data_IF_333444047098
#
_entry.id   IF_333444047098
#
_cell.length_a   1.000
_cell.length_b   1.000
_cell.length_c   1.000
_cell.angle_alpha   90.00
_cell.angle_beta   90.00
_cell.angle_gamma   90.00
#
_symmetry.space_group_name_H-M   'P 1'
#
loop_
_entity.id
_entity.type
_entity.pdbx_description
1 polymer ?
#
# COMPACT_ATOMS: atom_id res chain seq x y z
N UNK A 1 53.88 -39.57 36.05
CA UNK A 1 54.39 -39.75 34.96
C UNK A 1 53.93 -40.36 33.82
N UNK A 2 53.99 -40.23 32.59
CA UNK A 2 54.50 -40.90 31.69
C UNK A 2 54.74 -42.44 31.68
N UNK A 3 55.03 -43.55 30.83
CA UNK A 3 54.49 -43.43 29.56
C UNK A 3 53.98 -44.69 29.08
N UNK A 4 53.79 -44.72 27.92
CA UNK A 4 53.46 -46.12 26.49
C UNK A 4 53.25 -47.34 27.32
N UNK A 5 53.06 -48.50 25.77
CA UNK A 5 52.69 -48.00 24.92
C UNK A 5 52.28 -49.57 24.24
N UNK A 6 51.91 -49.93 22.92
CA UNK A 6 51.70 -50.90 22.29
C UNK A 6 50.40 -50.96 21.66
N UNK A 7 50.50 -50.97 20.51
CA UNK A 7 51.20 -51.08 19.13
C UNK A 7 50.29 -50.79 17.88
N UNK A 8 51.31 -49.86 16.78
CA UNK A 8 50.03 -50.09 14.97
C UNK A 8 50.23 -51.69 14.77
N UNK A 9 49.62 -51.92 13.24
CA UNK A 9 49.90 -52.99 12.46
C UNK A 9 49.43 -52.36 11.43
N UNK A 10 50.12 -53.22 10.20
CA UNK A 10 50.14 -52.34 9.06
C UNK A 10 49.12 -52.00 8.08
N UNK A 11 48.95 -51.18 6.92
CA UNK A 11 47.75 -50.69 5.86
C UNK A 11 47.46 -52.16 4.94
N UNK A 12 46.12 -52.57 5.07
CA UNK A 12 45.84 -53.58 4.42
C UNK A 12 45.28 -52.97 3.08
N UNK A 13 45.73 -53.69 1.62
CA UNK A 13 45.62 -53.16 0.66
C UNK A 13 44.17 -52.71 0.26
N UNK A 14 43.86 -51.83 -1.03
CA UNK A 14 42.20 -51.71 -1.43
C UNK A 14 42.18 -52.63 -2.37
N UNK A 15 40.69 -52.96 -1.81
CA UNK A 15 40.39 -53.77 -3.11
C UNK A 15 39.82 -52.78 -4.07
N UNK A 16 40.06 -53.22 -5.45
CA UNK A 16 39.57 -53.12 -6.86
C UNK A 16 38.47 -51.92 -7.39
N UNK A 17 38.78 -51.40 -8.20
CA UNK A 17 37.56 -50.75 -8.93
C UNK A 17 37.27 -51.83 -9.58
N UNK A 18 36.11 -52.19 -8.94
CA UNK A 18 35.25 -53.07 -9.65
C UNK A 18 33.94 -52.42 -10.85
N UNK A 19 34.12 -52.32 -12.01
CA UNK A 19 33.41 -51.66 -12.95
C UNK A 19 31.96 -51.96 -13.03
N UNK A 20 31.33 -50.54 -12.52
CA UNK A 20 30.15 -50.23 -11.88
C UNK A 20 29.18 -50.45 -13.55
N UNK A 21 28.42 -51.89 -14.12
CA UNK A 21 27.62 -52.24 -15.07
C UNK A 21 26.99 -50.89 -15.13
N UNK A 22 26.62 -50.42 -16.20
CA UNK A 22 25.85 -49.24 -16.37
C UNK A 22 24.41 -49.86 -16.48
N UNK A 23 23.98 -49.14 -15.88
CA UNK A 23 22.47 -49.03 -15.60
C UNK A 23 21.81 -48.83 -16.90
N UNK A 24 20.96 -49.38 -17.49
CA UNK A 24 20.19 -48.18 -18.68
C UNK A 24 19.99 -46.90 -18.15
N UNK A 25 19.64 -46.00 -19.30
CA UNK A 25 19.46 -44.68 -18.87
C UNK A 25 18.38 -44.74 -18.27
N UNK A 26 17.06 -45.21 -18.51
CA UNK A 26 15.85 -45.35 -17.87
C UNK A 26 15.80 -46.12 -16.46
N UNK A 27 16.59 -46.93 -16.49
CA UNK A 27 16.47 -47.64 -14.78
C UNK A 27 17.60 -46.81 -13.62
N UNK A 28 18.31 -45.80 -14.44
CA UNK A 28 19.08 -44.77 -13.11
C UNK A 28 18.29 -43.68 -12.80
N UNK A 29 17.02 -43.12 -14.46
CA UNK A 29 16.17 -42.21 -13.84
C UNK A 29 15.30 -42.79 -12.92
N UNK A 30 14.93 -43.75 -12.85
CA UNK A 30 13.60 -44.34 -12.55
C UNK A 30 14.51 -44.72 -10.49
N UNK A 31 15.35 -44.90 -10.45
CA UNK A 31 16.43 -44.68 -9.08
C UNK A 31 16.25 -43.54 -8.20
N UNK A 32 16.31 -42.68 -9.45
CA UNK A 32 16.91 -40.94 -8.98
C UNK A 32 15.04 -41.09 -8.30
N UNK A 33 13.85 -41.28 -9.23
CA UNK A 33 12.96 -40.89 -8.73
C UNK A 33 12.47 -41.65 -7.62
N UNK A 34 12.73 -42.81 -7.53
CA UNK A 34 12.55 -43.51 -5.99
C UNK A 34 12.77 -42.80 -5.00
N UNK A 35 13.93 -41.99 -4.91
CA UNK A 35 14.28 -41.74 -4.04
C UNK A 35 13.64 -40.31 -3.60
N UNK A 36 12.98 -39.51 -4.40
CA UNK A 36 12.35 -38.34 -4.08
C UNK A 36 10.73 -38.49 -4.22
N UNK A 37 9.80 -39.60 -4.38
CA UNK A 37 8.48 -40.48 -3.88
C UNK A 37 9.03 -40.91 -2.39
N UNK A 38 9.10 -40.80 -1.37
CA UNK A 38 8.63 -41.48 -0.26
C UNK A 38 7.37 -41.79 0.04
N UNK A 39 6.73 -42.73 0.31
CA UNK A 39 4.94 -43.09 0.44
C UNK A 39 4.72 -42.01 1.69
N UNK A 40 5.19 -41.69 2.56
CA UNK A 40 5.18 -40.73 2.99
C UNK A 40 5.20 -39.31 2.62
N UNK A 41 4.57 -37.99 2.23
CA UNK A 41 5.22 -37.01 1.95
C UNK A 41 5.35 -36.36 2.85
N UNK A 42 6.78 -36.21 3.63
CA UNK A 42 6.92 -35.01 4.44
C UNK A 42 6.88 -33.77 4.06
N UNK A 43 6.77 -32.43 4.49
CA UNK A 43 6.52 -30.98 3.83
C UNK A 43 8.02 -30.71 3.34
N UNK A 44 8.06 -30.57 2.17
CA UNK A 44 9.17 -30.20 1.51
C UNK A 44 9.89 -28.96 1.62
N UNK A 45 11.24 -28.43 2.48
CA UNK A 45 11.77 -27.96 3.22
C UNK A 45 12.72 -27.02 2.44
N UNK A 46 12.96 -27.62 1.39
CA UNK A 46 13.48 -26.76 0.05
C UNK A 46 13.75 -27.02 -1.17
N UNK A 47 13.48 -25.98 -2.21
CA UNK A 47 13.21 -27.06 -3.89
C UNK A 47 14.69 -26.62 -4.02
N UNK A 48 15.43 -25.21 -4.09
CA UNK A 48 16.59 -25.21 -4.63
C UNK A 48 17.96 -25.21 -3.65
N UNK A 49 19.52 -25.61 -4.40
CA UNK A 49 20.70 -25.85 -3.77
C UNK A 49 20.93 -25.16 -2.88
N UNK A 50 21.75 -25.09 -1.37
CA UNK A 50 22.48 -23.97 -0.83
C UNK A 50 23.23 -23.63 -1.39
N UNK A 51 23.89 -23.39 -2.66
CA UNK A 51 24.88 -22.62 -3.55
C UNK A 51 25.00 -21.65 -3.90
N UNK A 52 23.65 -21.53 -4.16
CA UNK A 52 23.50 -19.82 -4.75
C UNK A 52 23.03 -18.16 -4.22
N UNK A 53 23.32 -18.41 -2.67
CA UNK A 53 23.25 -17.04 -1.61
C UNK A 53 24.66 -16.77 -2.12
N UNK A 54 25.38 -16.14 -2.15
CA UNK A 54 26.23 -15.15 -2.15
C UNK A 54 25.61 -13.69 -1.35
N UNK A 55 26.03 -13.79 0.06
CA UNK A 55 26.24 -13.12 0.92
C UNK A 55 25.54 -11.47 1.28
N UNK A 56 25.25 -11.02 1.15
CA UNK A 56 24.85 -9.59 1.99
C UNK A 56 23.77 -9.76 3.03
N UNK A 57 22.49 -10.49 3.09
CA UNK A 57 21.61 -10.85 3.61
C UNK A 57 21.73 -10.90 5.51
N UNK A 58 22.44 -10.32 5.96
CA UNK A 58 23.07 -11.15 7.47
C UNK A 58 21.92 -10.62 8.41
N UNK A 59 20.74 -9.72 7.92
CA UNK A 59 19.39 -9.35 8.75
C UNK A 59 18.48 -10.03 8.87
N UNK A 60 18.50 -11.38 7.92
CA UNK A 60 17.12 -12.20 7.59
C UNK A 60 17.29 -13.92 8.22
N UNK A 61 17.84 -13.46 9.39
CA UNK A 61 17.57 -14.90 10.45
C UNK A 61 16.21 -14.80 11.00
N UNK A 62 14.73 -14.86 10.22
CA UNK A 62 13.88 -14.68 10.59
C UNK A 62 13.04 -16.13 10.10
N UNK A 63 13.75 -17.09 11.39
CA UNK A 63 13.73 -18.60 11.34
C UNK A 63 12.30 -19.23 10.20
N UNK A 64 12.37 -20.37 9.81
CA UNK A 64 11.22 -20.90 9.62
C UNK A 64 9.60 -20.99 10.01
N UNK A 65 8.75 -20.38 9.75
CA UNK A 65 8.02 -19.71 10.43
C UNK A 65 7.14 -19.62 8.99
N UNK A 66 5.25 -20.39 9.18
CA UNK A 66 4.85 -20.64 8.07
C UNK A 66 4.41 -19.18 8.05
N UNK A 67 4.05 -18.63 6.17
CA UNK A 67 3.81 -17.27 6.36
C UNK A 67 2.37 -16.90 6.58
N UNK A 68 1.48 -18.14 7.11
CA UNK A 68 0.15 -17.80 8.14
C UNK A 68 0.54 -17.17 9.45
N UNK A 69 1.41 -17.63 9.95
CA UNK A 69 1.90 -17.21 11.66
C UNK A 69 1.79 -15.83 11.59
N UNK A 70 2.89 -15.35 10.61
CA UNK A 70 2.58 -13.66 10.97
C UNK A 70 1.82 -12.92 10.34
N UNK A 71 1.26 -13.45 9.24
CA UNK A 71 -0.01 -12.93 9.05
C UNK A 71 -1.43 -12.85 10.51
N UNK A 72 -1.10 -13.57 10.88
CA UNK A 72 -2.41 -13.92 11.94
C UNK A 72 -1.82 -12.66 12.41
N UNK A 73 -0.72 -12.70 13.58
CA UNK A 73 -0.47 -12.11 14.22
C UNK A 73 -0.02 -10.64 14.41
N UNK A 74 0.33 -10.28 13.41
CA UNK A 74 -0.32 -8.81 12.71
C UNK A 74 -1.35 -8.39 12.56
N UNK A 75 -2.73 -9.27 12.26
CA UNK A 75 -4.11 -9.21 12.11
C UNK A 75 -4.74 -8.94 13.49
N UNK A 76 -4.11 -9.71 14.37
CA UNK A 76 -4.77 -9.85 15.46
C UNK A 76 -4.31 -8.64 16.87
N UNK A 77 -2.94 -8.20 16.26
CA UNK A 77 -2.51 -6.73 16.63
C UNK A 77 -2.63 -6.11 15.94
N UNK A 78 -3.50 -5.38 14.93
CA UNK A 78 -4.43 -4.36 14.08
C UNK A 78 -5.84 -4.54 14.82
N UNK A 79 -6.05 -5.91 14.96
CA UNK A 79 -7.34 -5.88 15.65
C UNK A 79 -7.62 -5.31 17.09
N UNK A 80 -6.77 -5.55 18.06
CA UNK A 80 -6.35 -5.08 18.76
C UNK A 80 -6.58 -3.65 19.42
N UNK A 81 -5.42 -3.11 18.57
CA UNK A 81 -5.33 -1.91 18.30
C UNK A 81 -6.52 -0.73 18.03
N UNK A 82 -6.93 -1.36 17.09
CA UNK A 82 -8.50 -0.77 16.39
C UNK A 82 -9.25 -0.51 17.45
N UNK A 83 -9.89 -2.08 18.05
CA UNK A 83 -10.52 -1.91 18.87
C UNK A 83 -10.32 -1.15 20.44
N UNK A 84 -9.52 -0.62 20.45
CA UNK A 84 -9.04 -0.46 21.56
C UNK A 84 -9.16 1.62 21.71
N UNK A 85 -8.76 2.07 20.25
CA UNK A 85 -8.80 2.99 19.83
C UNK A 85 -10.27 3.55 19.65
N UNK A 86 -11.01 2.53 19.01
CA UNK A 86 -12.29 2.43 19.00
C UNK A 86 -13.11 3.32 20.05
N UNK A 87 -13.12 2.22 21.04
CA UNK A 87 -13.43 2.32 22.46
C UNK A 87 -13.34 3.62 23.40
N UNK A 88 -11.71 3.97 23.24
CA UNK A 88 -11.44 5.61 23.58
C UNK A 88 -12.53 6.63 22.79
N UNK A 89 -11.92 6.74 21.40
CA UNK A 89 -13.18 7.90 20.52
C UNK A 89 -14.30 6.84 20.81
N UNK A 90 -15.16 6.46 21.16
CA UNK A 90 -16.53 6.27 21.61
C UNK A 90 -16.39 6.95 23.18
N UNK A 91 -15.76 6.83 23.89
CA UNK A 91 -15.84 7.41 25.30
C UNK A 91 -15.73 8.61 24.92
N UNK A 92 -15.19 9.34 24.87
CA UNK A 92 -14.40 10.89 24.66
C UNK A 92 -15.55 11.41 23.99
N UNK A 93 -16.34 10.50 23.12
CA UNK A 93 -17.54 11.11 21.99
C UNK A 93 -17.22 11.89 20.92
N UNK A 94 -15.97 11.37 20.11
CA UNK A 94 -14.79 11.95 19.05
C UNK A 94 -14.84 10.77 18.05
N UNK A 95 -14.63 11.26 16.75
CA UNK A 95 -14.09 10.11 15.97
C UNK A 95 -12.75 10.00 15.47
N UNK A 96 -12.27 9.42 15.33
CA UNK A 96 -10.83 8.73 15.21
C UNK A 96 -10.29 10.12 14.15
N UNK A 97 -8.73 9.99 14.18
CA UNK A 97 -8.19 11.04 13.79
C UNK A 97 -6.77 10.54 13.34
N UNK A 98 -6.05 10.07 11.73
CA UNK A 98 -4.90 10.20 11.84
C UNK A 98 -4.02 10.90 11.97
N UNK A 99 -3.10 11.52 13.16
CA UNK A 99 -2.37 12.71 13.15
C UNK A 99 -1.19 12.26 12.60
N UNK A 100 -0.86 11.24 12.02
CA UNK A 100 0.48 10.72 11.03
C UNK A 100 0.33 11.33 9.89
N UNK A 101 -1.11 11.53 9.48
CA UNK A 101 -1.73 11.56 8.12
C UNK A 101 -2.88 12.19 7.88
N UNK A 102 -2.69 13.68 8.64
CA UNK A 102 -3.76 14.52 8.45
C UNK A 102 -4.40 15.14 7.21
N UNK A 103 -5.24 14.73 6.61
CA UNK A 103 -5.01 15.60 5.22
C UNK A 103 -5.57 16.54 5.08
N UNK A 104 -5.76 17.05 6.81
CA UNK A 104 -6.88 18.39 6.90
C UNK A 104 -5.74 19.78 6.87
N UNK A 105 -4.63 19.22 7.50
CA UNK A 105 -3.69 20.07 7.89
C UNK A 105 -3.03 19.85 6.86
N UNK A 106 -2.55 18.76 5.95
CA UNK A 106 -1.69 18.93 4.99
C UNK A 106 -2.10 20.02 3.36
N UNK A 107 -3.58 20.03 3.19
CA UNK A 107 -4.41 20.31 2.56
C UNK A 107 -4.38 22.28 2.79
N UNK A 108 -4.81 22.48 3.74
CA UNK A 108 -4.38 23.61 4.42
C UNK A 108 -3.03 24.43 4.49
N UNK A 109 -2.03 23.75 4.60
CA UNK A 109 -0.84 24.24 4.65
C UNK A 109 -0.22 23.89 3.64
N UNK A 110 -1.11 23.70 2.38
CA UNK A 110 -0.42 23.43 0.95
C UNK A 110 0.72 22.64 0.43
N UNK A 111 1.45 21.91 1.61
CA UNK A 111 2.03 20.43 1.70
C UNK A 111 2.28 19.52 1.01
N UNK A 112 1.29 18.86 0.76
CA UNK A 112 0.77 17.88 -0.28
C UNK A 112 1.55 16.43 -0.02
N UNK A 113 1.90 16.00 1.53
CA UNK A 113 2.39 15.29 1.89
C UNK A 113 1.43 13.84 2.00
N UNK A 114 0.43 14.06 2.07
CA UNK A 114 -0.84 12.71 1.85
C UNK A 114 -1.09 12.91 0.63
N UNK A 115 -0.74 13.77 -0.26
CA UNK A 115 -1.10 13.93 -1.85
C UNK A 115 -0.64 13.19 -3.09
N UNK A 116 0.78 13.47 -2.80
CA UNK A 116 1.77 13.04 -3.61
C UNK A 116 2.75 11.90 -3.25
N UNK A 117 3.13 11.35 -4.12
CA UNK A 117 4.04 10.10 -3.57
C UNK A 117 5.32 10.64 -4.20
N UNK A 118 6.51 9.48 -3.71
CA UNK A 118 7.74 9.84 -3.82
C UNK A 118 8.55 10.28 -5.50
N UNK A 119 7.29 9.64 -6.61
CA UNK A 119 7.54 10.10 -7.27
C UNK A 119 7.91 11.66 -7.99
N UNK A 120 7.94 11.65 -9.59
CA UNK A 120 8.46 12.95 -10.62
C UNK A 120 7.17 14.17 -10.57
N UNK A 121 5.50 13.27 -10.79
CA UNK A 121 4.69 13.88 -10.69
C UNK A 121 4.10 14.67 -9.41
N UNK A 122 4.00 15.47 -8.73
CA UNK A 122 3.90 16.14 -7.70
C UNK A 122 2.52 17.39 -8.39
N UNK A 123 1.30 16.65 -7.63
CA UNK A 123 -0.05 17.35 -7.35
C UNK A 123 0.78 19.23 -6.79
N UNK A 124 0.68 20.26 -7.39
CA UNK A 124 1.49 21.26 -7.05
C UNK A 124 0.14 22.48 -5.95
N UNK A 125 0.36 21.92 -4.64
CA UNK A 125 -1.19 22.89 -4.36
C UNK A 125 -0.50 24.58 -3.90
N UNK A 126 -0.45 25.29 -5.22
CA UNK A 126 0.01 26.72 -5.22
C UNK A 126 -1.50 27.36 -4.86
N UNK A 127 -1.67 28.78 -4.50
CA UNK A 127 -2.74 29.23 -4.72
C UNK A 127 -3.30 29.62 -6.14
N UNK A 128 -2.95 29.83 -7.37
CA UNK A 128 -3.16 29.72 -8.33
C UNK A 128 -3.53 28.72 -9.11
N UNK A 129 -2.83 27.10 -8.61
CA UNK A 129 -3.64 26.10 -8.99
C UNK A 129 -5.34 25.51 -8.55
N UNK A 130 -4.75 26.33 -7.00
CA UNK A 130 -6.54 26.40 -6.26
C UNK A 130 -7.48 26.67 -6.73
N UNK A 131 -7.08 27.85 -7.23
CA UNK A 131 -8.14 29.04 -7.74
C UNK A 131 -8.78 28.98 -9.63
N UNK A 132 -7.62 27.56 -10.04
CA UNK A 132 -8.19 27.57 -11.25
C UNK A 132 -9.45 26.04 -11.71
N UNK A 133 -9.98 27.03 -12.08
CA UNK A 133 -11.56 25.82 -12.39
C UNK A 133 -11.04 24.11 -12.98
N UNK A 134 -10.07 24.48 -13.97
CA UNK A 134 -9.52 23.86 -14.77
C UNK A 134 -8.17 22.57 -13.72
N UNK A 135 -7.88 23.09 -12.75
CA UNK A 135 -6.82 21.57 -11.99
C UNK A 135 -7.65 20.90 -11.34
N UNK A 136 -7.01 20.10 -11.76
CA UNK A 136 -6.65 18.85 -11.11
C UNK A 136 -6.83 18.48 -9.34
N UNK A 137 -6.29 19.62 -8.84
CA UNK A 137 -5.68 19.14 -7.43
C UNK A 137 -7.01 19.37 -6.49
N UNK A 138 -7.36 18.49 -5.54
CA UNK A 138 -8.36 18.48 -4.39
C UNK A 138 -8.58 20.14 -4.32
N UNK A 139 -9.54 20.35 -3.68
CA UNK A 139 -10.26 21.14 -2.59
C UNK A 139 -11.05 21.36 -1.73
N UNK A 140 -11.31 20.62 -1.17
CA UNK A 140 -11.43 20.01 0.26
C UNK A 140 -11.53 18.68 1.04
N UNK A 141 -11.35 18.65 2.18
CA UNK A 141 -11.50 17.20 3.10
C UNK A 141 -12.41 16.93 3.60
N UNK A 142 -13.35 15.76 3.21
CA UNK A 142 -14.42 15.55 4.41
C UNK A 142 -14.47 13.83 4.62
N UNK A 143 -15.15 13.74 5.53
CA UNK A 143 -15.30 12.36 6.31
C UNK A 143 -16.39 11.67 5.13
N UNK A 144 -16.74 10.47 5.15
CA UNK A 144 -17.37 10.20 4.29
C UNK A 144 -18.67 10.18 4.49
N UNK A 145 -19.11 10.20 6.35
CA UNK A 145 -20.50 10.81 6.38
C UNK A 145 -21.06 11.91 6.22
N UNK A 146 -19.72 13.29 5.54
CA UNK A 146 -20.35 14.30 5.17
C UNK A 146 -20.26 14.36 3.41
N UNK A 147 -20.31 12.83 3.26
CA UNK A 147 -20.15 12.97 1.52
C UNK A 147 -21.54 12.69 1.42
N UNK A 148 -22.08 11.45 1.52
CA UNK A 148 -23.11 10.73 1.47
C UNK A 148 -24.08 10.43 2.85
N UNK A 149 -25.51 10.31 2.55
CA UNK A 149 -26.69 10.34 3.73
C UNK A 149 -26.42 9.10 4.49
N UNK A 150 -25.99 7.86 3.83
CA UNK A 150 -26.39 6.57 4.27
C UNK A 150 -25.15 6.16 3.59
N UNK A 151 -23.77 6.38 4.28
CA UNK A 151 -22.92 5.29 3.71
C UNK A 151 -22.38 4.33 4.32
N UNK A 152 -22.15 3.27 3.38
CA UNK A 152 -22.15 1.09 3.43
C UNK A 152 -20.63 1.26 3.54
N UNK A 153 -19.99 0.38 4.49
CA UNK A 153 -18.87 -0.34 4.04
C UNK A 153 -18.97 -1.73 4.05
N UNK A 154 -18.41 -1.87 2.71
CA UNK A 154 -18.49 -3.94 2.17
C UNK A 154 -19.48 -4.52 2.68
N UNK A 155 -20.92 -3.52 2.61
CA UNK A 155 -21.87 -4.27 2.14
C UNK A 155 -21.94 -5.36 0.94
N UNK A 156 -21.98 -4.47 -0.28
CA UNK A 156 -21.70 -5.57 -1.30
C UNK A 156 -20.72 -5.18 -1.77
N UNK A 157 -19.50 -6.07 -2.05
CA UNK A 157 -18.13 -5.53 -3.06
C UNK A 157 -18.07 -6.23 -4.50
N UNK A 158 -18.00 -5.08 -5.26
CA UNK A 158 -18.09 -5.56 -6.87
C UNK A 158 -16.70 -4.84 -7.49
N UNK A 159 -16.02 -5.58 -8.30
CA UNK A 159 -14.73 -4.98 -9.19
C UNK A 159 -15.63 -3.75 -10.20
N UNK A 160 -16.87 -3.90 -10.53
CA UNK A 160 -17.35 -2.86 -10.90
C UNK A 160 -17.62 -1.80 -10.33
N UNK A 161 -17.87 -1.64 -8.92
CA UNK A 161 -17.80 -0.38 -8.07
C UNK A 161 -16.61 0.68 -8.06
N UNK A 162 -15.60 0.00 -8.42
CA UNK A 162 -14.20 0.85 -8.94
C UNK A 162 -14.00 1.59 -10.03
N UNK A 163 -14.44 2.92 -9.18
CA UNK A 163 -13.87 3.89 -10.12
C UNK A 163 -12.76 4.53 -9.97
N UNK A 164 -11.61 4.69 -11.54
CA UNK A 164 -10.66 5.19 -11.41
C UNK A 164 -10.86 6.88 -11.29
N UNK A 165 -9.95 7.58 -10.23
CA UNK A 165 -10.13 9.33 -9.53
C UNK A 165 -8.70 9.89 -10.63
N UNK A 166 -8.57 11.28 -10.31
CA UNK A 166 -7.75 11.71 -11.34
C UNK A 166 -5.82 11.52 -10.76
N UNK A 167 -5.91 10.31 -10.26
CA UNK A 167 -4.55 9.91 -9.98
C UNK A 167 -3.47 9.65 -10.74
N UNK A 168 -3.85 9.28 -11.86
CA UNK A 168 -2.94 8.40 -12.94
C UNK A 168 -2.40 7.40 -12.35
N UNK A 169 -3.71 6.42 -11.31
CA UNK A 169 -3.19 5.21 -10.80
C UNK A 169 -3.72 4.37 -11.24
N UNK A 170 -4.06 3.87 -12.31
CA UNK A 170 -4.68 2.54 -12.94
C UNK A 170 -4.03 1.21 -12.76
N UNK A 171 -2.60 1.09 -11.83
CA UNK A 171 -2.24 0.06 -11.87
C UNK A 171 -2.97 -0.47 -10.45
N UNK A 172 -3.01 0.66 -9.54
CA UNK A 172 -3.54 0.40 -8.24
C UNK A 172 -5.16 0.29 -8.56
N UNK A 173 -5.96 0.63 -9.01
CA UNK A 173 -7.28 0.75 -9.48
C UNK A 173 -8.01 -1.05 -9.78
N UNK A 174 -6.98 -1.38 -10.91
CA UNK A 174 -6.87 -2.77 -11.76
C UNK A 174 -6.90 -4.03 -10.32
N UNK A 175 -6.38 -3.42 -9.80
CA UNK A 175 -5.71 -4.59 -8.58
C UNK A 175 -7.31 -4.34 -7.52
N UNK A 176 -7.50 -3.32 -7.12
CA UNK A 176 -8.40 -3.42 -6.20
C UNK A 176 -9.76 -3.99 -6.72
N UNK A 177 -9.98 -3.46 -8.23
CA UNK A 177 -10.94 -4.28 -9.44
C UNK A 177 -10.96 -5.74 -9.36
N UNK A 178 -9.98 -6.26 -9.25
CA UNK A 178 -9.42 -7.41 -9.07
C UNK A 178 -9.84 -8.41 -7.46
N UNK A 179 -9.71 -7.36 -6.75
CA UNK A 179 -9.87 -8.15 -5.66
C UNK A 179 -11.26 -7.73 -5.13
N UNK A 180 -12.22 -6.89 -5.68
CA UNK A 180 -13.15 -7.14 -5.19
C UNK A 180 -14.11 -7.83 -6.10
N UNK A 181 -13.51 -8.40 -6.95
CA UNK A 181 -13.95 -10.31 -7.45
C UNK A 181 -14.30 -11.19 -6.09
N UNK A 182 -13.22 -11.21 -5.43
CA UNK A 182 -13.07 -11.99 -4.06
C UNK A 182 -13.52 -11.62 -2.87
N UNK A 183 -14.76 -11.65 -2.58
CA UNK A 183 -15.31 -10.84 -1.31
C UNK A 183 -14.44 -11.65 0.21
N UNK A 184 -13.75 -12.56 -0.05
CA UNK A 184 -13.29 -12.94 0.90
C UNK A 184 -11.55 -12.07 1.37
N UNK A 185 -10.88 -11.65 0.28
CA UNK A 185 -9.95 -11.61 0.27
C UNK A 185 -10.01 -9.80 0.64
N UNK A 186 -10.94 -9.05 0.30
CA UNK A 186 -11.17 -7.69 1.02
C UNK A 186 -11.50 -7.65 2.42
N UNK A 187 -11.88 -9.09 2.67
CA UNK A 187 -12.44 -9.26 4.35
C UNK A 187 -10.92 -9.62 5.23
N UNK A 188 -9.85 -10.44 4.28
CA UNK A 188 -8.90 -10.74 4.74
C UNK A 188 -7.53 -9.12 4.76
N UNK A 189 -7.98 -8.69 3.93
CA UNK A 189 -7.30 -6.98 3.95
C UNK A 189 -7.29 -6.48 5.08
N UNK A 190 -8.64 -6.45 4.89
CA UNK A 190 -9.86 -4.99 6.16
C UNK A 190 -9.46 -5.68 7.49
N UNK A 191 -9.03 -6.08 8.43
CA UNK A 191 -8.70 -7.10 9.62
C UNK A 191 -10.03 -6.58 10.82
N UNK A 192 -10.55 -5.13 10.85
CA UNK A 192 -10.85 -4.25 12.08
C UNK A 192 -11.41 -2.94 11.61
N UNK A 193 -12.59 -2.33 11.66
CA UNK A 193 -13.51 -1.34 11.17
C UNK A 193 -14.37 -0.87 12.56
N UNK A 194 -14.83 0.44 12.37
CA UNK A 194 -15.41 0.83 13.33
C UNK A 194 -16.39 2.33 12.29
N UNK A 195 -17.48 1.91 11.57
CA UNK A 195 -17.76 3.32 10.64
C UNK A 195 -18.32 4.38 11.42
N UNK A 196 -18.89 4.42 12.56
CA UNK A 196 -19.36 5.35 13.49
C UNK A 196 -18.34 5.95 13.73
N UNK A 197 -17.08 5.31 14.56
CA UNK A 197 -15.74 6.29 14.78
C UNK A 197 -15.01 6.65 13.53
N UNK A 198 -15.01 5.81 12.47
CA UNK A 198 -14.61 6.47 11.27
C UNK A 198 -12.90 5.76 11.51
N UNK A 199 -13.07 4.79 12.16
CA UNK A 199 -11.32 4.37 11.82
C UNK A 199 -11.17 2.50 11.49
N UNK A 200 -10.45 2.17 10.17
CA UNK A 200 -10.14 1.46 9.65
C UNK A 200 -9.01 0.66 9.70
N UNK A 201 -8.63 -0.84 10.10
CA UNK A 201 -7.11 -1.68 10.20
C UNK A 201 -7.02 -2.50 9.23
N UNK A 202 -6.24 -2.41 8.31
CA UNK A 202 -5.77 -2.77 7.41
C UNK A 202 -4.59 -3.64 7.46
N UNK A 203 -4.13 -4.66 6.83
CA UNK A 203 -3.06 -5.67 6.94
C UNK A 203 -2.91 -5.84 5.17
N UNK A 204 -1.44 -5.66 4.98
CA UNK A 204 -0.62 -5.53 3.97
C UNK A 204 0.76 -6.34 3.89
N UNK A 205 0.93 -7.16 2.78
CA UNK A 205 2.37 -7.72 2.60
C UNK A 205 3.41 -6.71 1.86
N UNK A 206 4.49 -6.41 2.68
CA UNK A 206 5.12 -5.15 1.68
C UNK A 206 6.67 -6.04 2.13
N UNK A 207 7.77 -5.85 1.04
CA UNK A 207 9.17 -6.47 1.73
C UNK A 207 9.30 -7.51 2.32
N UNK A 208 8.73 -8.42 1.85
CA UNK A 208 9.31 -9.76 2.96
C UNK A 208 8.42 -9.92 4.37
N UNK A 209 7.50 -9.23 5.01
CA UNK A 209 6.68 -8.94 6.06
C UNK A 209 5.01 -8.32 5.76
N UNK A 210 4.20 -8.82 7.15
CA UNK A 210 2.81 -8.46 6.96
C UNK A 210 3.05 -6.96 7.83
N UNK A 211 2.40 -5.99 7.35
CA UNK A 211 1.96 -4.40 7.97
C UNK A 211 0.39 -3.81 8.19
N UNK A 212 0.78 -3.55 9.21
CA UNK A 212 -0.82 -2.97 9.75
C UNK A 212 -0.35 -1.77 9.13
N UNK A 213 -2.00 -1.38 8.50
CA UNK A 213 -2.13 0.43 8.44
C UNK A 213 -3.38 0.68 8.79
N UNK A 214 -3.64 1.68 9.71
CA UNK A 214 -5.07 2.03 10.54
C UNK A 214 -5.02 3.43 10.08
N UNK A 215 -6.07 3.70 9.45
CA UNK A 215 -6.44 4.99 9.07
C UNK A 215 -7.87 5.16 9.33
N UNK A 216 -8.22 6.91 9.07
CA UNK A 216 -9.39 7.65 9.62
C UNK A 216 -10.28 7.65 7.95
N UNK A 217 -11.38 7.61 7.90
CA UNK A 217 -12.02 7.85 6.56
C UNK A 217 -12.68 9.47 6.09
N UNK A 218 -11.29 10.37 5.88
CA UNK A 218 -11.67 11.40 5.78
C UNK A 218 -11.11 11.38 3.81
N UNK A 219 -11.39 12.25 3.47
CA UNK A 219 -11.44 11.54 1.39
C UNK A 219 -11.05 13.14 0.89
N UNK A 220 -10.31 13.25 -0.10
CA UNK A 220 -9.86 14.49 -0.41
C UNK A 220 -11.11 14.32 -2.06
N UNK A 221 -11.83 15.87 -1.99
CA UNK A 221 -12.62 16.52 -2.95
C UNK A 221 -12.08 17.24 -3.65
N UNK A 222 -12.96 17.09 -5.07
CA UNK A 222 -12.49 18.21 -6.48
C UNK A 222 -13.67 19.26 -6.38
N UNK A 223 -14.19 19.12 -5.43
CA UNK A 223 -15.36 20.42 -4.52
C UNK A 223 -15.16 20.81 -3.83
N UNK A 224 -14.92 22.32 -3.76
CA UNK A 224 -14.59 23.40 -2.35
C UNK A 224 -15.58 22.81 -1.21
N UNK A 225 -15.38 23.66 -0.28
CA UNK A 225 -16.70 23.40 0.98
C UNK A 225 -17.32 24.22 0.43
N UNK A 226 -18.88 24.05 0.71
CA UNK A 226 -19.94 25.36 0.24
C UNK A 226 -20.07 25.77 1.46
N UNK A 227 -19.41 27.18 1.72
CA UNK A 227 -19.61 27.50 3.11
C UNK A 227 -19.84 28.92 2.46
N UNK A 228 -20.82 29.68 3.00
CA UNK A 228 -21.20 31.10 2.46
C UNK A 228 -20.25 32.52 2.52
N UNK A 229 -19.10 31.92 3.47
CA UNK A 229 -17.99 33.10 3.37
C UNK A 229 -16.91 32.60 2.34
N UNK A 230 -17.18 31.75 2.00
CA UNK A 230 -16.05 31.09 1.11
C UNK A 230 -16.53 31.18 -0.46
N UNK A 231 -17.30 30.59 -0.44
CA UNK A 231 -17.94 31.06 -2.03
C UNK A 231 -18.32 33.16 -1.94
N UNK A 232 -18.83 33.79 -1.20
CA UNK A 232 -18.32 35.21 -1.22
C UNK A 232 -17.17 35.51 -1.74
N UNK A 233 -15.83 34.99 -1.24
CA UNK A 233 -14.39 35.26 -1.16
C UNK A 233 -13.88 34.51 -3.16
N UNK A 234 -14.54 33.60 -2.86
CA UNK A 234 -14.14 32.56 -4.37
C UNK A 234 -15.26 33.21 -5.54
N UNK A 235 -16.13 34.11 -5.71
CA UNK A 235 -16.95 34.83 -6.09
C UNK A 235 -16.41 36.54 -6.55
N UNK A 236 -15.92 37.23 -5.43
CA UNK A 236 -15.30 38.05 -5.28
C UNK A 236 -13.89 38.10 -5.99
N UNK A 237 -13.06 36.92 -5.95
CA UNK A 237 -11.77 36.68 -6.46
C UNK A 237 -11.72 36.64 -8.05
N UNK A 238 -13.00 35.71 -8.39
CA UNK A 238 -13.83 35.19 -10.12
C UNK A 238 -13.63 36.81 -10.24
N UNK A 239 -14.53 37.79 -10.48
CA UNK A 239 -15.30 38.93 -10.66
C UNK A 239 -13.90 39.88 -10.68
N UNK A 240 -12.53 40.01 -9.59
CA UNK A 240 -11.45 40.67 -9.76
C UNK A 240 -10.81 40.17 -10.15
N UNK A 241 -10.83 39.09 -11.21
CA UNK A 241 -9.78 38.68 -12.64
C UNK A 241 -10.71 39.14 -13.94
N UNK A 242 -11.97 39.01 -13.87
CA UNK A 242 -12.59 39.25 -15.11
C UNK A 242 -12.56 40.42 -15.48
N UNK A 243 -12.78 41.46 -14.48
CA UNK A 243 -12.90 43.17 -14.41
C UNK A 243 -10.71 43.67 -14.92
N UNK A 244 -10.17 42.99 -14.85
CA UNK A 244 -8.30 42.93 -15.22
C UNK A 244 -7.47 42.86 -16.46
N UNK A 245 -8.39 42.20 -17.37
CA UNK A 245 -7.79 41.89 -18.33
C UNK A 245 -8.34 42.13 -20.16
N UNK A 246 -9.85 42.47 -19.81
CA UNK A 246 -10.29 43.40 -21.19
C UNK A 246 -10.93 44.86 -21.11
N UNK A 247 -10.56 45.60 -20.16
CA UNK A 247 -10.84 47.06 -20.16
C UNK A 247 -9.71 47.89 -20.55
N UNK A 248 -8.43 47.20 -20.37
CA UNK A 248 -7.30 48.68 -20.71
C UNK A 248 -6.49 48.16 -22.40
N UNK A 249 -7.55 47.16 -22.73
CA UNK A 249 -7.05 46.92 -24.19
C UNK A 249 -7.64 47.24 -25.39
N UNK A 250 -8.78 47.87 -24.98
CA UNK A 250 -9.61 47.99 -26.07
C UNK A 250 -9.61 49.63 -26.18
N UNK A 251 -8.96 50.44 -25.17
CA UNK A 251 -9.29 51.80 -25.33
C UNK A 251 -7.76 52.12 -25.98
N UNK A 252 -6.48 51.88 -26.44
CA UNK A 252 -5.68 52.15 -26.52
C UNK A 252 -5.32 52.20 -27.99
N UNK A 253 -6.18 51.80 -28.88
CA UNK A 253 -6.76 51.81 -30.50
C UNK A 253 -7.19 52.85 -31.22
N UNK A 254 -7.94 53.39 -30.51
CA UNK A 254 -9.17 54.46 -31.07
C UNK A 254 -8.46 55.91 -30.89
N UNK A 255 -7.64 56.44 -30.88
CA UNK A 255 -7.84 57.89 -30.77
C UNK A 255 -6.50 58.53 -31.93
N UNK A 256 -7.40 59.43 -32.88
CA UNK A 256 -6.86 59.93 -33.73
C UNK A 256 -6.02 60.67 -33.71
N UNK A 257 -4.63 60.60 -34.38
CA UNK A 257 -3.68 61.79 -34.14
C UNK A 257 -4.32 63.21 -34.69
N UNK A 258 -3.77 64.34 -33.19
CA UNK A 258 -4.36 65.81 -33.18
C UNK A 258 -3.06 65.90 -34.44
N UNK A 259 -3.51 66.82 -35.27
CA UNK A 259 -2.58 67.50 -36.10
C UNK A 259 -2.53 68.55 -35.67
N UNK A 260 -1.28 69.61 -35.70
CA UNK A 260 -1.04 70.94 -35.37
C UNK A 260 -0.68 71.43 -36.48
#
# INVERSE_FOLDING_TARGET
MALGALKCSPPSLSPEITSEKRLSPQAFIDRIWDGFFSRHPGKPLAVLPSGFLSLSAADYCQSNELLLDPYERTAEKCRRIVQKRAEECKRAGMRYEDHNWDLNVDLRRNKGHCLNSLGSQHFKLNKDTLLSPSAFAPRSVKRVHEIFDKPTFMKIVDGGDVRQGNLGNCWLVGALTALGNDPDAVKRICVAYDTEVGIYGFVFYRDGEWIQSIIDDKLYLKSADWNPPNIQRHLIEQISREDNEDVYSADRLQRPPVVQ
#
